data_IF_410393036375
#
_entry.id   IF_410393036375
#
_cell.length_a   1.000
_cell.length_b   1.000
_cell.length_c   1.000
_cell.angle_alpha   90.00
_cell.angle_beta   90.00
_cell.angle_gamma   90.00
#
_symmetry.space_group_name_H-M   'P 1'
#
loop_
_entity.id
_entity.type
_entity.pdbx_description
1 polymer ?
#
# COMPACT_ATOMS: atom_id res chain seq x y z
N UNK A 1 -42.99 -51.42 -22.31
CA UNK A 1 -41.44 -51.38 -21.52
C UNK A 1 -41.30 -49.82 -21.56
N UNK A 2 -40.81 -49.97 -19.81
CA UNK A 2 -40.28 -48.46 -19.47
C UNK A 2 -39.34 -48.07 -19.64
N UNK A 3 -38.20 -47.67 -20.20
CA UNK A 3 -37.07 -47.36 -19.83
C UNK A 3 -36.67 -46.01 -19.35
N UNK A 4 -36.29 -45.92 -17.77
CA UNK A 4 -35.85 -44.60 -17.02
C UNK A 4 -34.53 -43.46 -17.64
N UNK A 5 -35.17 -42.41 -17.23
CA UNK A 5 -34.24 -41.66 -17.52
C UNK A 5 -33.63 -41.46 -15.82
N UNK A 6 -32.19 -41.72 -16.19
CA UNK A 6 -31.58 -41.04 -14.65
C UNK A 6 -30.41 -39.75 -15.13
N UNK A 7 -31.06 -38.82 -14.95
CA UNK A 7 -29.71 -37.99 -15.16
C UNK A 7 -29.54 -37.11 -14.35
N UNK A 8 -28.58 -36.19 -14.01
CA UNK A 8 -27.94 -35.20 -12.97
C UNK A 8 -28.51 -35.17 -11.63
N UNK A 9 -27.61 -35.04 -10.82
CA UNK A 9 -27.89 -34.63 -9.37
C UNK A 9 -25.81 -34.48 -9.22
N UNK A 10 -24.88 -33.87 -10.37
CA UNK A 10 -23.84 -33.67 -9.54
C UNK A 10 -23.02 -32.12 -9.53
N UNK A 11 -23.94 -31.23 -10.18
CA UNK A 11 -23.35 -30.31 -10.69
C UNK A 11 -23.61 -29.18 -9.58
N UNK A 12 -24.59 -29.58 -8.38
CA UNK A 12 -25.10 -28.59 -7.75
C UNK A 12 -24.44 -28.26 -6.31
N UNK A 13 -23.64 -29.75 -6.21
CA UNK A 13 -22.19 -29.46 -4.56
C UNK A 13 -21.11 -28.72 -4.42
N UNK A 14 -21.20 -29.03 -5.62
CA UNK A 14 -19.37 -28.11 -6.35
C UNK A 14 -19.48 -26.50 -5.98
N UNK A 15 -20.70 -26.16 -6.85
CA UNK A 15 -21.06 -25.06 -6.67
C UNK A 15 -21.09 -23.90 -5.17
N UNK A 16 -21.87 -24.73 -4.69
CA UNK A 16 -22.01 -24.19 -3.43
C UNK A 16 -21.07 -24.75 -2.14
N UNK A 17 -20.25 -25.12 -2.61
CA UNK A 17 -18.74 -25.98 -2.12
C UNK A 17 -17.81 -24.67 -2.38
N UNK A 18 -17.89 -24.33 -3.53
CA UNK A 18 -17.35 -22.87 -3.39
C UNK A 18 -17.27 -21.98 -3.48
N UNK A 19 -19.05 -21.32 -3.52
CA UNK A 19 -19.38 -20.33 -2.95
C UNK A 19 -18.86 -20.16 -1.29
N UNK A 20 -19.29 -21.43 -0.77
CA UNK A 20 -19.03 -21.05 0.63
C UNK A 20 -17.18 -21.01 1.16
N UNK A 21 -16.41 -21.66 0.42
CA UNK A 21 -15.04 -20.46 0.38
C UNK A 21 -14.59 -19.38 0.09
N UNK A 22 -15.31 -19.23 -0.84
CA UNK A 22 -15.49 -17.57 -1.08
C UNK A 22 -16.05 -16.81 -0.16
N UNK A 23 -17.13 -16.75 0.24
CA UNK A 23 -17.55 -16.07 1.30
C UNK A 23 -16.92 -16.70 2.74
N UNK A 24 -16.32 -17.86 3.21
CA UNK A 24 -15.29 -17.31 4.02
C UNK A 24 -14.03 -16.34 3.61
N UNK A 25 -13.61 -16.73 2.94
CA UNK A 25 -12.71 -15.58 2.31
C UNK A 25 -12.80 -14.23 2.48
N UNK A 26 -14.09 -14.28 1.76
CA UNK A 26 -14.72 -12.34 1.98
C UNK A 26 -14.67 -12.11 3.40
N UNK A 27 -15.13 -13.22 4.62
CA UNK A 27 -15.14 -12.93 6.10
C UNK A 27 -13.35 -12.24 6.53
N UNK A 28 -13.09 -13.63 6.34
CA UNK A 28 -11.18 -13.49 6.76
C UNK A 28 -10.97 -11.77 5.94
N UNK A 29 -10.77 -11.79 4.96
CA UNK A 29 -10.10 -10.39 4.05
C UNK A 29 -11.20 -9.45 5.15
N UNK A 30 -12.30 -9.14 5.12
CA UNK A 30 -12.80 -7.96 6.35
C UNK A 30 -12.39 -8.23 7.18
N UNK A 31 -12.38 -9.01 8.20
CA UNK A 31 -11.26 -9.31 9.18
C UNK A 31 -10.15 -8.84 9.64
N UNK A 32 -9.34 -9.15 8.32
CA UNK A 32 -7.91 -8.40 8.16
C UNK A 32 -8.13 -7.01 7.88
N UNK A 33 -8.62 -6.35 7.07
CA UNK A 33 -8.91 -4.95 6.94
C UNK A 33 -9.27 -4.32 7.79
N UNK A 34 -10.20 -4.93 8.62
CA UNK A 34 -10.46 -4.10 9.79
C UNK A 34 -9.14 -4.04 11.06
N UNK A 35 -8.22 -4.96 10.78
CA UNK A 35 -7.47 -4.88 11.88
C UNK A 35 -5.54 -4.53 10.78
N UNK A 36 -5.90 -3.81 9.95
CA UNK A 36 -4.61 -3.48 9.20
C UNK A 36 -4.25 -1.96 9.56
N UNK A 37 -3.21 -1.69 10.27
CA UNK A 37 -2.05 -0.45 10.46
C UNK A 37 -1.01 -0.84 9.45
N UNK A 38 -0.52 1.03 9.15
CA UNK A 38 0.31 0.97 8.31
C UNK A 38 1.38 1.25 10.01
N UNK A 39 3.12 1.29 9.78
CA UNK A 39 3.94 1.74 10.43
C UNK A 39 4.76 2.98 9.79
N UNK A 40 5.44 3.88 10.68
CA UNK A 40 6.69 4.53 10.42
C UNK A 40 7.41 3.51 9.42
N UNK A 41 8.28 3.97 9.01
CA UNK A 41 9.50 3.03 8.75
C UNK A 41 10.42 2.07 9.55
N UNK A 42 10.21 0.67 9.18
CA UNK A 42 10.92 0.07 9.92
C UNK A 42 12.31 -0.56 9.41
N UNK A 43 13.33 -0.49 10.37
CA UNK A 43 14.73 -0.87 10.12
C UNK A 43 14.56 -2.19 9.23
N UNK A 44 15.13 -2.62 8.34
CA UNK A 44 15.38 -3.80 7.65
C UNK A 44 16.15 -4.85 8.40
N UNK A 45 15.66 -6.30 8.31
CA UNK A 45 16.03 -7.31 9.01
C UNK A 45 17.32 -8.37 7.97
N UNK A 46 18.32 -8.57 8.62
CA UNK A 46 18.84 -10.01 8.12
C UNK A 46 18.49 -11.00 7.98
N UNK A 47 19.52 -12.25 7.98
CA UNK A 47 18.83 -13.76 7.63
C UNK A 47 17.89 -14.42 8.91
N UNK A 48 19.34 -13.78 9.99
CA UNK A 48 18.73 -13.94 11.28
C UNK A 48 17.66 -12.90 11.86
N UNK A 49 17.07 -12.57 11.74
CA UNK A 49 15.66 -11.86 12.06
C UNK A 49 16.48 -10.12 12.50
N UNK A 50 17.36 -9.91 12.95
CA UNK A 50 18.30 -8.75 13.41
C UNK A 50 18.13 -7.69 12.27
N UNK A 51 17.83 -6.72 12.97
CA UNK A 51 17.38 -5.12 12.67
C UNK A 51 19.24 -4.77 12.21
N UNK A 52 19.34 -4.42 10.91
CA UNK A 52 20.33 -4.18 9.75
C UNK A 52 20.83 -2.47 10.09
N UNK A 53 21.18 -1.42 10.92
CA UNK A 53 21.51 -0.27 10.90
C UNK A 53 21.73 0.12 9.29
N UNK A 54 21.03 0.75 9.00
CA UNK A 54 21.45 1.67 7.70
C UNK A 54 22.91 1.88 7.12
N UNK A 55 23.66 0.89 6.74
CA UNK A 55 24.74 1.45 5.96
C UNK A 55 24.48 2.38 5.12
N UNK A 56 24.90 3.86 5.06
CA UNK A 56 24.46 4.70 3.90
C UNK A 56 25.62 4.43 2.86
N UNK A 57 25.45 4.03 2.24
CA UNK A 57 26.21 3.30 0.99
C UNK A 57 26.69 4.54 0.35
N UNK A 58 27.46 5.42 0.21
CA UNK A 58 28.03 6.60 -0.28
C UNK A 58 28.12 7.41 -1.86
N UNK A 59 27.75 6.03 -2.37
CA UNK A 59 27.38 5.72 -4.56
C UNK A 59 25.76 5.61 -4.67
N UNK A 60 24.52 5.35 -3.90
CA UNK A 60 23.26 5.34 -4.53
C UNK A 60 22.40 5.88 -3.00
N UNK A 61 21.80 6.92 -3.04
CA UNK A 61 20.48 7.14 -1.89
C UNK A 61 19.78 5.82 -1.96
N UNK A 62 19.89 4.94 -1.56
CA UNK A 62 19.04 3.39 -1.91
C UNK A 62 19.82 3.18 -0.38
N UNK A 63 18.26 2.90 0.37
CA UNK A 63 18.43 2.67 1.80
C UNK A 63 17.29 1.41 2.27
N UNK A 64 17.61 0.62 3.12
CA UNK A 64 16.64 -0.59 2.94
C UNK A 64 15.69 -0.39 4.22
N UNK A 65 14.61 -1.08 4.24
CA UNK A 65 13.33 -0.96 4.86
C UNK A 65 12.93 -2.62 5.15
N UNK A 66 11.85 -3.32 6.60
CA UNK A 66 11.78 -4.14 6.39
C UNK A 66 9.94 -3.84 5.59
N UNK A 67 9.66 -2.64 6.03
CA UNK A 67 8.00 -2.48 5.04
C UNK A 67 7.65 -1.78 4.18
N UNK A 68 8.56 -1.10 3.94
CA UNK A 68 8.66 -0.09 2.69
C UNK A 68 9.55 0.73 1.30
N UNK A 69 8.67 0.34 0.31
CA UNK A 69 9.98 0.85 -0.46
C UNK A 69 9.02 2.12 -1.80
N UNK A 70 10.32 2.45 -2.42
CA UNK A 70 9.91 3.82 -2.99
C UNK A 70 10.34 5.37 -2.63
N UNK A 71 9.99 6.23 -2.72
CA UNK A 71 10.51 7.68 -2.51
C UNK A 71 10.59 8.42 -1.69
N UNK A 72 10.79 8.71 -0.49
CA UNK A 72 10.90 10.05 0.56
C UNK A 72 11.90 11.09 -0.08
N UNK A 73 10.86 12.44 -0.04
CA UNK A 73 12.16 13.46 0.20
C UNK A 73 11.67 13.97 1.43
N UNK A 74 12.93 14.32 1.89
CA UNK A 74 13.49 15.00 3.27
C UNK A 74 13.48 16.38 3.45
N UNK A 75 12.61 16.85 4.26
CA UNK A 75 12.81 18.80 4.13
C UNK A 75 11.96 19.40 4.99
N UNK A 76 11.60 20.33 4.72
CA UNK A 76 10.44 20.97 6.07
C UNK A 76 9.40 21.57 5.15
N UNK A 77 7.90 21.62 5.83
CA UNK A 77 7.16 22.09 5.43
C UNK A 77 6.39 21.83 4.10
N UNK A 78 6.61 20.24 4.41
CA UNK A 78 5.43 19.59 3.15
C UNK A 78 3.91 19.90 3.70
N UNK A 79 2.96 20.15 2.43
CA UNK A 79 1.68 20.69 2.39
C UNK A 79 0.83 19.74 1.96
N UNK A 80 1.26 19.20 0.53
CA UNK A 80 0.42 18.40 0.30
C UNK A 80 1.23 17.18 -0.74
N UNK A 81 0.64 16.23 -0.85
CA UNK A 81 1.53 14.72 -1.82
C UNK A 81 0.78 14.25 -2.39
N UNK A 82 0.97 14.06 -3.78
CA UNK A 82 -0.12 13.78 -4.92
C UNK A 82 0.83 12.66 -6.00
N UNK A 83 0.03 11.14 -6.01
CA UNK A 83 0.35 10.78 -7.21
C UNK A 83 -0.39 9.98 -7.95
N UNK A 84 -0.45 9.55 -9.18
CA UNK A 84 -1.06 8.84 -9.72
C UNK A 84 -0.62 7.60 -10.52
N UNK A 85 -0.94 6.58 -10.28
CA UNK A 85 -0.68 5.17 -10.47
C UNK A 85 -1.83 4.21 -11.24
N UNK A 86 -1.52 3.41 -12.37
CA UNK A 86 -2.79 2.04 -12.88
C UNK A 86 -2.42 1.00 -11.45
N UNK A 87 -3.49 0.40 -11.05
CA UNK A 87 -4.05 -0.26 -10.09
C UNK A 87 -2.84 -1.91 -10.57
N UNK A 88 -1.84 -2.13 -9.66
CA UNK A 88 -1.86 -3.64 -10.29
C UNK A 88 -2.68 -4.37 -10.40
N UNK A 89 -1.95 -5.86 -11.04
CA UNK A 89 -2.83 -7.13 -10.83
C UNK A 89 -1.85 -7.87 -9.86
N UNK A 90 -2.23 -8.26 -8.65
CA UNK A 90 -1.31 -8.56 -7.40
C UNK A 90 -1.49 -10.33 -7.56
N UNK A 91 -0.05 -11.07 -7.16
CA UNK A 91 -0.45 -12.51 -7.21
C UNK A 91 0.44 -13.07 -6.15
N UNK A 92 0.33 -14.34 -5.37
CA UNK A 92 1.17 -14.68 -4.49
C UNK A 92 2.39 -14.59 -5.77
N UNK A 93 3.32 -14.52 -4.19
CA UNK A 93 4.96 -14.92 -4.78
C UNK A 93 5.48 -16.03 -5.30
N UNK A 94 6.35 -16.61 -5.66
CA UNK A 94 6.87 -17.46 -6.10
C UNK A 94 7.12 -18.72 -4.79
N UNK A 95 6.75 -20.17 -4.97
CA UNK A 95 6.77 -21.02 -3.92
C UNK A 95 5.62 -20.40 -2.53
N UNK A 96 4.90 -19.37 -2.81
CA UNK A 96 3.50 -18.94 -2.00
C UNK A 96 2.52 -19.95 -2.10
N UNK A 97 1.72 -19.81 -0.64
CA UNK A 97 0.59 -21.09 -0.41
C UNK A 97 -0.46 -20.14 -0.99
N UNK A 98 -1.40 -21.16 -1.65
CA UNK A 98 -3.10 -20.83 -2.20
C UNK A 98 -3.73 -20.69 -1.04
N UNK A 99 -3.53 -20.57 0.08
CA UNK A 99 -4.25 -20.80 1.14
C UNK A 99 -4.31 -19.68 2.41
N UNK A 100 -3.10 -18.81 1.56
CA UNK A 100 -2.57 -17.54 2.53
C UNK A 100 -2.71 -16.70 1.62
N UNK A 101 -3.76 -15.13 1.95
CA UNK A 101 -3.71 -14.17 1.47
C UNK A 101 -2.61 -13.23 1.73
N UNK A 102 -1.64 -12.77 0.52
CA UNK A 102 -0.77 -11.66 0.07
C UNK A 102 -1.50 -10.38 -0.06
N UNK A 103 -0.62 -9.97 0.41
CA UNK A 103 -1.03 -8.11 0.41
C UNK A 103 0.47 -7.47 0.09
N UNK A 104 -0.39 -6.05 -0.47
CA UNK A 104 0.57 -4.93 -0.35
C UNK A 104 -0.18 -3.91 -0.60
N UNK A 105 0.14 -2.62 -0.47
CA UNK A 105 -0.34 -1.27 0.18
C UNK A 105 0.75 -0.36 -1.11
N UNK A 106 -0.48 0.75 -1.68
CA UNK A 106 0.27 1.63 -2.20
C UNK A 106 -0.46 3.12 -1.83
N UNK A 107 0.50 4.05 -1.73
CA UNK A 107 0.28 5.36 -1.07
C UNK A 107 0.97 6.31 -1.37
N UNK A 108 0.26 7.76 -0.81
CA UNK A 108 1.16 8.65 -0.97
C UNK A 108 0.98 9.10 0.91
N UNK A 109 1.95 10.44 1.20
CA UNK A 109 1.81 10.92 2.27
C UNK A 109 2.67 11.62 2.71
N UNK A 110 2.49 11.78 3.90
CA UNK A 110 3.61 12.71 4.56
C UNK A 110 3.96 12.88 6.11
N UNK A 111 5.18 12.68 6.37
CA UNK A 111 5.95 12.36 7.27
C UNK A 111 5.88 10.56 7.71
N UNK A 112 6.26 9.94 8.74
CA UNK A 112 7.00 8.83 8.69
C UNK A 112 8.20 7.95 8.69
N UNK A 113 9.27 8.55 8.23
CA UNK A 113 10.39 8.29 8.21
C UNK A 113 11.11 9.16 9.38
N UNK A 114 12.09 10.31 8.88
CA UNK A 114 12.48 11.25 9.57
C UNK A 114 11.63 11.54 10.85
N UNK A 115 10.45 11.92 10.52
CA UNK A 115 8.95 12.09 11.72
C UNK A 115 8.43 11.20 11.61
N UNK A 116 8.60 10.44 12.61
CA UNK A 116 7.74 8.79 13.27
C UNK A 116 6.77 9.24 14.03
N UNK A 117 5.88 10.20 14.92
CA UNK A 117 5.13 10.29 15.60
C UNK A 117 3.83 10.61 15.15
N UNK A 118 3.66 10.59 13.57
CA UNK A 118 2.46 10.83 13.03
C UNK A 118 2.76 10.91 11.09
N UNK A 119 1.67 9.98 10.66
CA UNK A 119 1.70 10.20 9.52
C UNK A 119 0.17 10.43 8.93
N UNK A 120 0.13 11.31 7.72
CA UNK A 120 -1.24 11.24 7.21
C UNK A 120 -0.80 10.70 5.73
N UNK A 121 -1.68 10.13 5.82
CA UNK A 121 -1.70 8.86 3.98
C UNK A 121 -3.23 8.67 3.22
N UNK A 122 -2.58 8.00 2.54
CA UNK A 122 -4.11 7.72 1.40
C UNK A 122 -3.45 6.79 0.44
N UNK A 123 -4.09 5.36 0.17
CA UNK A 123 -4.03 4.57 -0.67
C UNK A 123 -4.76 3.68 -1.09
N UNK A 124 -4.16 2.82 -1.75
CA UNK A 124 -5.06 1.34 -2.04
C UNK A 124 -3.98 0.35 -1.45
N UNK A 125 -4.80 -0.70 -0.69
CA UNK A 125 -4.42 -2.12 -0.76
C UNK A 125 -4.54 -3.45 -1.79
N UNK A 126 -4.15 -3.81 -1.80
CA UNK A 126 -4.20 -4.62 -2.79
C UNK A 126 -3.64 -6.35 -2.51
N UNK A 127 -4.75 -7.11 -2.39
CA UNK A 127 -4.81 -9.02 -1.94
C UNK A 127 -4.71 -9.79 -3.20
N UNK A 128 -3.85 -10.80 -3.02
CA UNK A 128 -4.04 -12.25 -3.65
C UNK A 128 -4.01 -13.37 -2.67
N UNK A 129 -5.17 -13.89 -3.09
CA UNK A 129 -5.60 -15.39 -2.31
C UNK A 129 -6.20 -16.32 -3.44
N UNK A 130 -5.32 -17.37 -4.02
CA UNK A 130 -5.67 -18.66 -4.20
C UNK A 130 -6.12 -18.20 -5.93
N UNK A 131 -5.37 -17.36 -6.70
CA UNK A 131 -5.47 -16.80 -7.75
C UNK A 131 -6.13 -15.68 -7.97
N UNK A 132 -7.41 -15.16 -7.29
CA UNK A 132 -7.99 -14.28 -6.92
C UNK A 132 -7.79 -12.95 -6.08
N UNK A 133 -8.19 -11.63 -7.08
CA UNK A 133 -7.77 -10.83 -6.72
C UNK A 133 -8.99 -9.30 -5.45
N UNK A 134 -8.69 -8.77 -4.52
CA UNK A 134 -9.19 -8.00 -3.82
C UNK A 134 -8.18 -6.72 -3.68
N UNK A 135 -8.91 -5.20 -3.67
CA UNK A 135 -9.03 -3.96 -3.40
C UNK A 135 -9.66 -3.12 -2.88
N UNK A 136 -9.14 -2.44 -1.84
CA UNK A 136 -9.67 -1.94 -0.70
C UNK A 136 -8.75 -0.39 -1.04
N UNK A 137 -9.09 0.97 -0.33
CA UNK A 137 -9.03 2.15 -0.86
C UNK A 137 -9.15 2.85 0.96
N UNK A 138 -7.92 3.56 1.21
CA UNK A 138 -7.71 3.86 2.48
C UNK A 138 -7.44 4.78 2.96
N UNK A 139 -7.63 5.52 4.05
CA UNK A 139 -7.00 6.48 4.67
C UNK A 139 -6.73 6.82 6.65
N UNK A 140 -5.66 7.29 6.58
CA UNK A 140 -4.95 7.32 8.25
C UNK A 140 -4.48 8.55 8.49
N UNK A 141 -4.00 8.37 9.18
CA UNK A 141 -3.36 9.32 10.27
C UNK A 141 -2.74 8.56 11.41
N UNK A 142 -1.88 8.37 11.08
CA UNK A 142 -1.06 7.46 12.09
C UNK A 142 -0.59 8.17 13.67
N UNK A 143 -1.05 7.58 14.66
CA UNK A 143 -1.10 5.88 15.13
C UNK A 143 -2.46 5.75 15.21
N UNK A 144 -3.56 6.99 14.59
CA UNK A 144 -4.33 5.60 14.65
C UNK A 144 -4.80 4.69 13.73
N UNK A 145 -5.75 4.22 13.62
CA UNK A 145 -6.09 3.01 12.84
C UNK A 145 -6.13 3.68 11.55
N UNK A 146 -5.93 2.71 9.96
CA UNK A 146 -6.52 3.19 8.94
C UNK A 146 -7.71 2.88 8.79
N UNK A 147 -8.82 3.26 7.97
CA UNK A 147 -9.92 3.31 7.86
C UNK A 147 -10.05 3.10 6.12
N UNK A 148 -10.95 1.89 5.94
CA UNK A 148 -11.54 2.26 4.45
C UNK A 148 -12.54 3.05 4.10
N UNK A 149 -12.32 3.33 2.95
CA UNK A 149 -13.23 4.61 1.89
C UNK A 149 -14.30 3.27 1.91
N UNK A 150 -15.34 4.09 1.79
CA UNK A 150 -16.90 3.01 1.20
C UNK A 150 -17.06 4.05 0.42
N UNK A 151 -17.81 4.10 -1.14
CA UNK A 151 -18.60 4.73 -1.90
C UNK A 151 -17.49 4.53 -3.69
N UNK A 152 -16.38 3.65 -3.11
CA UNK A 152 -15.23 3.97 -4.35
C UNK A 152 -15.00 2.75 -4.69
N UNK A 153 -14.74 2.11 -5.83
CA UNK A 153 -14.26 0.99 -5.93
C UNK A 153 -13.30 0.37 -6.97
N UNK A 154 -12.58 -0.34 -6.66
CA UNK A 154 -10.94 -0.56 -7.20
C UNK A 154 -11.34 -1.76 -8.14
N UNK A 155 -10.46 -1.63 -9.26
CA UNK A 155 -9.99 -2.87 -10.27
C UNK A 155 -8.92 -3.01 -11.13
N UNK A 156 -8.13 -4.04 -10.65
CA UNK A 156 -6.96 -3.73 -11.59
C UNK A 156 -7.31 -3.42 -12.78
N UNK A 157 -6.05 -2.79 -13.11
CA UNK A 157 -5.91 -1.75 -14.54
C UNK A 157 -6.72 -0.37 -14.63
N UNK A 158 -7.37 0.33 -13.11
CA UNK A 158 -7.71 1.26 -13.20
C UNK A 158 -6.79 2.22 -12.70
N UNK A 159 -7.00 3.31 -13.33
CA UNK A 159 -5.73 4.85 -13.14
C UNK A 159 -6.81 5.15 -11.56
N UNK A 160 -5.82 5.39 -10.52
CA UNK A 160 -6.03 6.17 -9.61
C UNK A 160 -5.24 7.25 -9.19
N UNK A 161 -5.63 8.73 -8.75
CA UNK A 161 -5.14 9.55 -8.15
C UNK A 161 -5.56 9.25 -6.43
N UNK A 162 -3.90 9.67 -5.98
CA UNK A 162 -4.14 9.58 -4.10
C UNK A 162 -3.42 11.07 -4.04
N UNK A 163 -4.33 11.74 -2.99
CA UNK A 163 -3.84 13.34 -2.37
C UNK A 163 -3.93 12.79 -1.30
N UNK A 164 -2.72 13.60 -0.49
CA UNK A 164 -3.03 14.40 1.14
C UNK A 164 -3.04 15.63 1.04
N UNK A 165 -3.63 16.04 1.65
CA UNK A 165 -3.04 17.48 2.38
C UNK A 165 -3.61 18.00 3.49
N UNK A 166 -2.28 18.50 4.34
CA UNK A 166 -2.07 19.15 5.58
C UNK A 166 -2.31 20.58 5.41
N UNK A 167 -3.77 20.73 6.17
CA UNK A 167 -4.13 22.41 6.47
C UNK A 167 -3.64 22.91 7.37
N UNK A 168 -2.79 21.89 8.53
CA UNK A 168 -2.63 22.32 9.82
C UNK A 168 -1.56 21.06 10.04
N UNK A 169 -0.72 21.23 11.07
CA UNK A 169 0.10 20.15 11.57
C UNK A 169 -0.88 18.72 12.27
N UNK A 170 -2.30 19.27 12.71
CA UNK A 170 -3.54 18.52 13.13
C UNK A 170 -4.49 18.13 12.08
N UNK A 171 -4.77 19.04 11.11
CA UNK A 171 -5.74 18.79 10.33
C UNK A 171 -5.43 18.43 8.78
N UNK A 172 -6.09 18.13 7.95
CA UNK A 172 -5.78 17.68 6.39
C UNK A 172 -6.58 16.91 6.16
N UNK A 173 -6.63 16.28 4.76
CA UNK A 173 -7.54 15.84 3.59
C UNK A 173 -6.55 14.55 3.25
N UNK A 174 -7.39 13.64 3.27
CA UNK A 174 -6.88 12.29 2.36
C UNK A 174 -8.12 12.22 1.20
N UNK A 175 -7.66 11.80 -0.44
CA UNK A 175 -8.29 11.76 -1.44
C UNK A 175 -7.93 10.79 -2.25
N UNK A 176 -8.79 9.90 -2.69
CA UNK A 176 -8.48 8.61 -3.32
C UNK A 176 -9.80 9.16 -4.82
N UNK A 177 -9.31 9.43 -6.03
CA UNK A 177 -10.12 9.20 -7.15
C UNK A 177 -9.54 8.20 -7.86
N UNK A 178 -10.43 7.49 -8.27
CA UNK A 178 -10.63 6.27 -9.35
C UNK A 178 -11.04 7.04 -10.54
N UNK A 179 -10.55 7.97 -11.52
CA UNK A 179 -9.94 8.61 -12.63
C UNK A 179 -10.48 7.65 -14.13
N UNK A 180 -10.04 6.26 -13.70
CA UNK A 180 -10.78 5.36 -14.98
C UNK A 180 -12.51 4.91 -14.69
N UNK A 181 -12.96 5.41 -13.54
CA UNK A 181 -14.59 5.25 -13.41
C UNK A 181 -15.27 6.59 -13.11
N UNK A 182 -14.27 7.47 -12.85
CA UNK A 182 -14.88 9.10 -12.50
C UNK A 182 -15.47 9.47 -11.14
N UNK A 183 -14.96 8.38 -10.48
CA UNK A 183 -15.16 8.32 -8.48
C UNK A 183 -14.65 9.21 -7.94
N UNK A 184 -14.64 9.55 -6.90
CA UNK A 184 -14.02 10.06 -5.83
C UNK A 184 -14.46 9.71 -4.41
N UNK A 185 -13.31 9.62 -3.29
CA UNK A 185 -14.01 10.19 -1.84
C UNK A 185 -12.84 10.96 -0.88
N UNK A 186 -13.36 11.17 -0.36
CA UNK A 186 -12.45 12.37 0.73
C UNK A 186 -12.88 12.43 2.07
N UNK A 187 -11.70 12.03 2.96
CA UNK A 187 -11.62 11.83 4.62
C UNK A 187 -10.90 13.54 5.04
N UNK A 188 -11.89 14.09 6.19
CA UNK A 188 -11.24 15.14 6.21
C UNK A 188 -10.98 15.10 7.98
N UNK A 189 -9.73 15.30 8.69
CA UNK A 189 -8.92 15.54 9.29
C UNK A 189 -9.28 16.70 10.30
N UNK A 190 -9.76 17.03 11.45
CA UNK A 190 -9.73 17.98 12.13
C UNK A 190 -9.34 18.70 13.00
N UNK A 191 -8.42 18.09 13.94
CA UNK A 191 -8.39 17.89 15.25
C UNK A 191 -7.39 16.58 15.64
N UNK A 192 -6.47 16.44 15.34
CA UNK A 192 -5.80 15.13 15.17
C UNK A 192 -4.81 15.03 16.49
N UNK A 193 -4.32 14.42 17.60
CA UNK A 193 -3.91 14.60 18.67
C UNK A 193 -2.56 14.28 18.50
N UNK A 194 -1.78 13.21 18.01
CA UNK A 194 -0.11 13.74 17.03
C UNK A 194 -0.31 14.69 16.15
N UNK A 195 0.55 15.49 16.30
CA UNK A 195 1.33 16.47 15.44
C UNK A 195 2.13 15.77 14.13
N UNK A 196 1.90 16.50 12.56
CA UNK A 196 2.55 16.46 11.88
C UNK A 196 3.68 17.37 12.13
N UNK A 197 5.22 16.70 11.61
CA UNK A 197 5.87 17.31 11.51
C UNK A 197 6.07 18.55 10.24
N UNK A 198 5.81 17.61 8.96
CA UNK A 198 6.27 17.79 7.90
C UNK A 198 7.35 18.15 7.21
N UNK A 199 8.22 16.56 7.58
CA UNK A 199 9.67 17.18 6.95
C UNK A 199 9.87 15.98 6.02
N UNK A 200 8.91 14.99 5.74
CA UNK A 200 8.87 13.89 4.75
C UNK A 200 7.81 14.32 3.76
N UNK A 201 7.92 13.62 3.02
CA UNK A 201 6.61 13.48 1.61
C UNK A 201 6.94 12.31 0.67
N UNK A 202 6.21 11.52 0.72
CA UNK A 202 6.64 10.84 -0.07
C UNK A 202 5.67 9.24 -0.66
N UNK A 203 6.07 8.68 -1.36
CA UNK A 203 5.03 7.73 -2.48
C UNK A 203 5.76 6.25 -2.43
N UNK A 204 4.76 5.54 -1.64
CA UNK A 204 5.51 4.01 -0.94
C UNK A 204 4.33 3.08 -1.39
N UNK A 205 5.40 2.02 -1.56
CA UNK A 205 4.53 0.20 -1.52
C UNK A 205 5.13 0.12 -0.51
N UNK A 206 3.95 -0.51 0.60
CA UNK A 206 4.37 -0.85 1.62
C UNK A 206 3.56 -2.59 2.17
N UNK A 207 4.61 -3.54 2.71
CA UNK A 207 4.54 -3.99 3.40
C UNK A 207 4.11 -4.06 4.70
N UNK A 208 2.05 -3.64 4.94
CA UNK A 208 1.78 -3.19 6.13
C UNK A 208 1.70 -4.15 6.87
N UNK A 209 1.17 -3.60 8.30
CA UNK A 209 0.90 -4.75 9.55
C UNK A 209 -0.76 -5.45 9.88
N UNK A 210 -0.44 -6.74 10.07
CA UNK A 210 -1.79 -7.20 10.22
C UNK A 210 -1.65 -7.71 11.59
N UNK A 211 -2.34 -7.26 12.74
CA UNK A 211 -2.21 -7.20 14.16
C UNK A 211 -0.79 -7.07 14.78
N UNK A 212 0.14 -7.96 14.50
CA UNK A 212 1.74 -7.66 15.76
C UNK A 212 2.71 -8.38 14.30
N UNK A 213 2.28 -8.71 12.98
CA UNK A 213 3.54 -8.80 11.78
C UNK A 213 3.08 -8.17 10.69
N UNK A 214 4.39 -7.66 10.03
CA UNK A 214 3.73 -7.30 8.61
C UNK A 214 3.20 -8.82 7.75
N UNK A 215 2.36 -8.39 7.08
CA UNK A 215 1.65 -9.50 6.42
C UNK A 215 2.36 -9.87 5.05
N UNK A 216 1.98 -11.00 4.55
CA UNK A 216 3.05 -11.99 3.56
C UNK A 216 2.82 -11.37 1.99
N UNK A 217 3.81 -10.70 2.03
CA UNK A 217 3.94 -9.70 1.15
C UNK A 217 3.65 -10.24 -0.34
N UNK A 218 2.63 -9.56 -1.54
CA UNK A 218 2.42 -10.11 -2.50
C UNK A 218 3.14 -9.66 -3.66
N UNK A 219 3.68 -10.29 -4.69
CA UNK A 219 3.75 -10.63 -5.89
C UNK A 219 3.34 -9.12 -6.49
N UNK A 220 3.13 -7.45 -6.34
CA UNK A 220 2.30 -6.48 -7.33
C UNK A 220 2.95 -6.07 -8.36
N UNK A 221 3.98 -7.16 -9.29
CA UNK A 221 4.91 -6.35 -10.55
C UNK A 221 5.48 -5.31 -10.27
N UNK A 222 4.90 -4.14 -10.86
CA UNK A 222 5.27 -3.16 -10.51
C UNK A 222 4.30 -1.87 -10.20
N UNK A 223 4.42 -1.08 -9.43
CA UNK A 223 3.78 0.29 -9.18
C UNK A 223 5.18 1.66 -10.09
N UNK A 224 3.68 2.49 -10.49
CA UNK A 224 4.53 4.01 -10.88
C UNK A 224 3.49 5.08 -10.29
N UNK A 225 4.33 5.71 -9.63
CA UNK A 225 3.82 7.12 -9.31
C UNK A 225 4.03 7.88 -10.26
N UNK A 226 3.23 8.13 -11.41
CA UNK A 226 3.32 9.18 -12.01
C UNK A 226 2.74 10.38 -11.12
N UNK A 227 3.18 11.72 -12.38
CA UNK A 227 2.32 13.07 -11.62
C UNK A 227 3.07 13.30 -10.01
N UNK A 228 4.12 12.69 -10.18
CA UNK A 228 4.30 12.87 -8.57
C UNK A 228 4.55 14.11 -7.74
N UNK A 229 4.21 14.65 -7.04
CA UNK A 229 4.20 15.61 -6.50
C UNK A 229 4.25 15.88 -5.07
N UNK A 230 5.12 16.86 -4.77
CA UNK A 230 4.99 17.62 -3.36
C UNK A 230 5.18 18.87 -3.15
N UNK A 231 4.32 19.75 -2.07
CA UNK A 231 3.93 20.70 -2.21
C UNK A 231 3.99 21.28 -0.85
N UNK A 232 4.91 22.76 -0.78
CA UNK A 232 4.92 23.08 0.27
C UNK A 232 5.22 24.44 0.78
N UNK A 233 5.58 25.16 1.13
CA UNK A 233 5.93 26.62 1.31
C UNK A 233 6.78 26.98 0.50
N UNK A 234 7.74 26.42 0.16
CA UNK A 234 8.38 27.10 -0.98
C UNK A 234 7.89 26.75 -2.32
N UNK A 235 7.39 25.68 -2.41
CA UNK A 235 6.33 25.86 -4.11
C UNK A 235 6.16 23.98 -3.95
N UNK A 236 6.54 23.49 -5.36
CA UNK A 236 6.12 22.25 -5.58
C UNK A 236 7.62 22.02 -6.53
N UNK A 237 7.27 20.44 -5.76
CA UNK A 237 9.02 19.70 -6.04
C UNK A 237 8.05 17.91 -6.76
N UNK A 238 9.24 17.92 -7.61
CA UNK A 238 8.48 16.12 -7.92
C UNK A 238 10.14 15.50 -6.91
N UNK A 239 10.12 14.22 -7.43
CA UNK A 239 10.60 13.13 -6.56
C UNK A 239 12.02 13.25 -6.83
N UNK A 240 12.55 14.20 -7.65
CA UNK A 240 14.25 14.00 -8.03
C UNK A 240 15.34 14.39 -6.69
N UNK A 241 16.25 13.52 -6.31
CA UNK A 241 16.83 13.89 -4.95
C UNK A 241 16.12 12.98 -3.73
N UNK A 242 15.07 12.34 -4.28
CA UNK A 242 14.42 11.60 -2.97
C UNK A 242 15.46 10.70 -2.38
N UNK A 243 15.49 10.19 -0.90
CA UNK A 243 15.76 8.76 -0.67
C UNK A 243 14.93 7.89 -1.66
N UNK A 244 15.65 6.92 -1.79
CA UNK A 244 14.97 5.52 -2.37
C UNK A 244 15.33 4.36 -0.97
N UNK A 245 14.17 3.84 -0.75
CA UNK A 245 14.04 2.78 -0.23
C UNK A 245 13.61 1.73 -0.70
N UNK A 246 14.01 -0.21 -0.25
CA UNK A 246 13.25 -0.88 -0.76
C UNK A 246 13.59 -1.91 0.59
N UNK A 247 12.60 -2.88 -0.14
CA UNK A 247 11.91 -3.70 0.94
C UNK A 247 13.29 -4.93 1.20
N UNK A 248 13.59 -4.95 2.34
CA UNK A 248 14.78 -6.07 2.45
C UNK A 248 13.91 -6.92 4.17
N UNK A 249 13.88 -8.00 3.75
CA UNK A 249 13.33 -8.86 4.59
C UNK A 249 13.96 -10.16 4.86
N UNK A 250 14.41 -10.20 5.94
CA UNK A 250 15.43 -12.14 6.00
C UNK A 250 16.42 -12.01 5.85
N UNK A 251 17.52 -10.65 5.20
CA UNK A 251 18.37 -10.64 3.89
C UNK A 251 18.24 -11.24 2.25
N UNK A 252 16.94 -10.60 2.36
CA UNK A 252 16.27 -10.57 1.05
C UNK A 252 15.53 -9.64 0.79
N UNK A 253 16.31 -8.80 -0.86
CA UNK A 253 15.58 -7.64 -1.22
C UNK A 253 14.82 -8.22 -2.13
N UNK A 254 13.19 -7.49 -1.65
CA UNK A 254 11.99 -8.09 -2.42
C UNK A 254 11.73 -6.65 -3.25
N UNK A 255 11.85 -5.69 -3.16
CA UNK A 255 11.95 -4.40 -3.99
C UNK A 255 12.65 -3.88 -4.44
N UNK A 256 12.80 -3.27 -6.08
CA UNK A 256 13.83 -2.18 -6.66
C UNK A 256 13.24 -0.72 -6.69
N UNK A 257 13.66 0.27 -6.01
CA UNK A 257 12.86 1.45 -6.51
C UNK A 257 13.91 2.71 -7.27
N UNK A 258 12.86 3.14 -8.18
CA UNK A 258 13.77 4.39 -8.79
C UNK A 258 12.97 5.56 -9.30
N UNK A 259 13.89 6.70 -9.50
CA UNK A 259 12.83 8.39 -9.39
C UNK A 259 13.41 8.79 -10.66
N UNK A 260 12.13 9.56 -11.61
CA UNK A 260 12.38 10.51 -12.36
C UNK A 260 12.28 11.70 -11.98
N UNK A 261 12.10 13.30 -12.43
CA UNK A 261 11.55 14.02 -12.12
C UNK A 261 10.30 14.62 -11.80
N UNK A 262 9.71 13.51 -12.10
CA UNK A 262 8.10 13.53 -11.85
C UNK A 262 7.25 12.25 -11.92
N UNK A 263 8.43 11.02 -11.46
CA UNK A 263 7.34 10.20 -11.21
C UNK A 263 8.58 9.08 -10.19
N UNK A 264 7.85 7.97 -9.60
CA UNK A 264 8.33 6.87 -8.83
C UNK A 264 7.91 5.58 -8.89
N UNK A 265 8.62 4.68 -9.27
CA UNK A 265 8.65 3.14 -9.65
C UNK A 265 9.13 2.66 -8.76
N UNK A 266 8.49 1.45 -8.24
CA UNK A 266 8.82 0.38 -6.85
C UNK A 266 8.60 -0.88 -8.19
N UNK A 267 9.38 -1.81 -8.26
CA UNK A 267 9.41 -3.25 -8.76
C UNK A 267 9.24 -4.16 -7.55
N UNK A 268 8.52 -5.15 -8.07
CA UNK A 268 8.83 -6.16 -7.23
C UNK A 268 9.61 -7.10 -7.97
N UNK A 269 10.83 -7.91 -6.86
CA UNK A 269 11.85 -8.67 -7.46
C UNK A 269 12.47 -9.85 -6.41
N UNK A 270 11.31 -9.91 -5.58
CA UNK A 270 11.20 -10.96 -4.69
C UNK A 270 10.84 -12.85 -5.21
#
# INVERSE_FOLDING_TARGET
>A
MKFSALATIAFSAELALAARFTEKRRERHAARAASRQSNPRLPATDSDGLEIESLINGTTNEEYSSNWAGAVLIGTGYKSVTGTFVVPTPSEPSGGNSRTEYAASAWVGIDGDTASNSILQTGIDVYAEDGEVAFDAWYEWYPDYAYDFSGITISAGDTITVTVTATSKKAGTAVVENVSKGTSVTHTFTSQSNALEELNAEWIVEDFSEGYSLVPFADFGTVTFTGATATGSSGTVGPSGATLIDIEQDGEILTSSSTTSTSVTVEYIG
#
